data_IF_153079200413
#
_entry.id   IF_153079200413
#
_cell.length_a   1.000
_cell.length_b   1.000
_cell.length_c   1.000
_cell.angle_alpha   90.00
_cell.angle_beta   90.00
_cell.angle_gamma   90.00
#
_symmetry.space_group_name_H-M   'P 1'
#
loop_
_entity.id
_entity.type
_entity.pdbx_description
1 polymer ?
#
# COMPACT_ATOMS: atom_id res chain seq x y z
N UNK A 1 18.06 6.83 -4.56
CA UNK A 1 18.10 5.16 -5.89
C UNK A 1 17.06 4.34 -5.06
N UNK A 2 18.32 3.87 -4.02
CA UNK A 2 17.28 2.64 -3.40
C UNK A 2 15.61 1.91 -3.11
N UNK A 3 14.94 2.55 -2.92
CA UNK A 3 13.36 2.55 -3.38
C UNK A 3 12.91 2.42 -4.30
N UNK A 4 13.63 3.32 -5.35
CA UNK A 4 13.47 3.33 -6.88
C UNK A 4 13.60 1.56 -7.60
N UNK A 5 14.59 1.94 -7.38
CA UNK A 5 15.27 0.05 -7.75
C UNK A 5 14.21 -0.89 -6.88
N UNK A 6 14.44 -0.92 -6.07
CA UNK A 6 13.29 -1.97 -5.13
C UNK A 6 12.21 -2.41 -6.02
N UNK A 7 11.13 -1.06 -6.28
CA UNK A 7 10.17 -0.72 -7.46
C UNK A 7 10.19 -1.33 -8.60
N UNK A 8 11.40 -1.29 -9.30
CA UNK A 8 12.22 -1.35 -10.64
C UNK A 8 12.28 -3.30 -10.36
N UNK A 9 12.74 -3.67 -9.60
CA UNK A 9 13.95 -5.06 -9.51
C UNK A 9 12.39 -5.97 -8.67
N UNK A 10 12.07 -5.68 -7.93
CA UNK A 10 10.96 -6.88 -6.88
C UNK A 10 9.82 -6.47 -7.36
N UNK A 11 9.13 -7.63 -8.56
CA UNK A 11 8.15 -7.78 -8.69
C UNK A 11 6.78 -8.72 -7.85
N UNK A 12 7.80 -9.00 -6.61
CA UNK A 12 6.89 -9.97 -5.92
C UNK A 12 7.31 -9.32 -4.62
N UNK A 13 7.35 -8.07 -4.55
CA UNK A 13 7.91 -7.43 -3.14
C UNK A 13 6.09 -7.17 -2.00
N UNK A 14 6.28 -7.86 -1.23
CA UNK A 14 5.08 -8.23 -0.12
C UNK A 14 5.31 -7.10 1.11
N UNK A 15 6.46 -6.92 1.42
CA UNK A 15 6.84 -6.63 2.89
C UNK A 15 7.67 -5.42 2.23
N UNK A 16 7.65 -4.00 3.26
CA UNK A 16 8.57 -3.24 2.97
C UNK A 16 8.62 -2.49 4.31
N UNK A 17 10.21 -2.32 5.47
CA UNK A 17 10.05 -1.65 6.21
C UNK A 17 11.10 -0.87 6.22
N UNK A 18 11.05 0.65 6.47
CA UNK A 18 11.46 1.83 5.71
C UNK A 18 11.20 2.96 7.57
N UNK A 19 11.47 2.24 8.53
CA UNK A 19 11.56 2.98 9.90
C UNK A 19 12.10 4.07 10.04
N UNK A 20 11.78 5.14 10.59
CA UNK A 20 12.89 6.29 10.65
C UNK A 20 13.87 6.51 9.50
N UNK A 21 13.46 6.63 8.19
CA UNK A 21 13.89 6.53 6.73
C UNK A 21 14.18 8.47 6.46
N UNK A 22 15.25 9.15 7.36
CA UNK A 22 14.76 10.68 7.13
C UNK A 22 15.15 10.87 5.03
N UNK A 23 15.84 9.95 3.93
CA UNK A 23 15.79 10.63 3.00
C UNK A 23 15.16 9.81 2.22
N UNK A 24 14.06 9.62 2.41
CA UNK A 24 12.92 9.02 1.30
C UNK A 24 12.27 9.86 0.97
N UNK A 25 11.72 9.84 -0.10
CA UNK A 25 11.12 11.16 -0.86
C UNK A 25 9.84 10.41 -1.91
N UNK A 26 8.94 11.62 -2.08
CA UNK A 26 7.67 11.55 -2.54
C UNK A 26 8.02 10.55 -3.83
N UNK A 27 8.83 10.54 -4.41
CA UNK A 27 9.53 10.24 -5.91
C UNK A 27 9.94 9.23 -5.80
N UNK A 28 9.76 8.20 -4.68
CA UNK A 28 10.24 6.73 -4.30
C UNK A 28 9.29 6.15 -3.88
N UNK A 29 8.18 6.69 -3.15
CA UNK A 29 6.49 6.31 -3.10
C UNK A 29 5.82 6.66 -4.69
N UNK A 30 5.82 7.39 -5.65
CA UNK A 30 5.12 7.17 -6.61
C UNK A 30 5.68 6.00 -7.18
N UNK A 31 6.97 6.05 -7.09
CA UNK A 31 7.97 4.33 -8.23
C UNK A 31 7.67 3.40 -7.68
N UNK A 32 7.19 3.41 -6.23
CA UNK A 32 6.63 2.22 -5.95
C UNK A 32 5.57 2.15 -6.34
N UNK A 33 4.52 2.91 -6.39
CA UNK A 33 3.12 2.67 -6.94
C UNK A 33 2.82 2.39 -7.92
N UNK A 34 3.59 3.15 -8.82
CA UNK A 34 3.68 2.43 -10.55
C UNK A 34 4.19 1.04 -10.96
N UNK A 35 5.06 0.30 -9.66
CA UNK A 35 5.79 -0.95 -10.34
C UNK A 35 4.61 -1.74 -10.38
N UNK A 36 3.70 -1.07 -10.37
CA UNK A 36 2.41 -2.49 -11.03
C UNK A 36 2.47 -2.63 -12.18
N UNK A 37 2.35 -1.24 -13.21
CA UNK A 37 2.32 -0.92 -14.43
C UNK A 37 3.12 -1.73 -16.00
N UNK A 38 4.59 -2.23 -15.03
CA UNK A 38 5.77 -2.18 -15.69
C UNK A 38 5.40 -3.10 -17.11
N UNK A 39 4.84 -2.94 -18.14
CA UNK A 39 5.27 -3.44 -19.56
C UNK A 39 3.89 -4.41 -20.42
N UNK A 40 2.99 -4.71 -19.88
CA UNK A 40 1.56 -5.19 -20.55
C UNK A 40 0.60 -5.01 -19.99
N UNK A 41 -0.09 -3.46 -19.88
CA UNK A 41 -1.33 -3.01 -19.66
C UNK A 41 -2.17 -3.92 -19.47
N UNK A 42 -2.53 -4.59 -20.89
CA UNK A 42 -3.79 -5.02 -20.84
C UNK A 42 -4.47 -6.58 -21.17
N UNK A 43 -2.59 -7.29 -20.87
CA UNK A 43 -3.10 -8.61 -20.68
C UNK A 43 -3.04 -8.70 -19.32
N UNK A 44 -2.29 -8.12 -18.33
CA UNK A 44 -1.90 -8.17 -16.42
C UNK A 44 -3.16 -8.23 -15.83
N UNK A 45 -4.31 -6.96 -16.46
CA UNK A 45 -5.27 -6.62 -15.15
C UNK A 45 -6.48 -8.02 -15.24
N UNK A 46 -6.66 -9.27 -15.91
CA UNK A 46 -7.44 -9.87 -16.14
C UNK A 46 -6.75 -10.96 -15.22
N UNK A 47 -5.37 -11.20 -15.28
CA UNK A 47 -4.38 -12.60 -14.70
C UNK A 47 -3.69 -12.39 -13.74
N UNK A 48 -3.56 -10.87 -13.24
CA UNK A 48 -3.12 -11.18 -11.64
C UNK A 48 -3.92 -10.77 -10.75
N UNK A 49 -5.34 -9.92 -11.31
CA UNK A 49 -6.27 -10.22 -10.31
C UNK A 49 -6.50 -11.68 -9.59
N UNK A 50 -6.26 -12.43 -10.01
CA UNK A 50 -6.62 -13.73 -9.63
C UNK A 50 -4.96 -13.91 -8.56
N UNK A 51 -4.24 -13.84 -8.37
CA UNK A 51 -2.76 -13.90 -7.36
C UNK A 51 -2.76 -12.98 -6.39
N UNK A 52 -3.39 -12.14 -6.10
CA UNK A 52 -3.30 -11.00 -5.39
C UNK A 52 -1.83 -10.37 -5.02
N UNK A 53 -1.10 -10.17 -5.54
CA UNK A 53 -0.04 -9.89 -5.79
C UNK A 53 0.08 -8.20 -5.77
N UNK A 54 1.95 -7.86 -5.49
CA UNK A 54 2.00 -6.60 -5.17
C UNK A 54 1.95 -6.46 -3.50
N UNK A 55 2.24 -5.36 -3.23
CA UNK A 55 2.67 -4.86 -1.81
C UNK A 55 1.79 -5.25 -0.43
N UNK A 56 1.71 -5.80 0.18
CA UNK A 56 0.73 -5.82 1.44
C UNK A 56 1.17 -5.37 2.66
N UNK A 57 2.47 -5.15 2.76
CA UNK A 57 3.03 -4.34 4.12
C UNK A 57 3.99 -3.72 4.18
N UNK A 58 3.52 -2.11 4.53
CA UNK A 58 4.50 -0.87 4.60
C UNK A 58 4.73 0.00 5.97
N UNK A 59 5.84 -0.31 6.47
CA UNK A 59 6.19 0.20 7.70
C UNK A 59 7.01 1.79 7.52
N UNK A 60 6.58 2.80 7.48
CA UNK A 60 7.04 4.35 6.51
C UNK A 60 7.11 5.13 7.96
N UNK A 61 6.89 4.65 9.31
CA UNK A 61 6.69 5.25 10.91
C UNK A 61 8.12 6.23 10.72
N UNK A 62 7.36 7.40 11.48
CA UNK A 62 8.55 8.25 11.55
C UNK A 62 9.55 8.58 10.56
N UNK A 63 8.95 8.56 9.10
CA UNK A 63 9.13 9.22 7.92
C UNK A 63 8.65 10.19 7.49
N UNK A 64 8.91 11.72 8.38
CA UNK A 64 8.21 13.13 8.51
C UNK A 64 8.49 13.64 6.97
N UNK A 65 9.80 12.89 6.18
CA UNK A 65 9.76 14.02 4.77
C UNK A 65 8.66 13.17 3.48
N UNK A 66 8.07 12.53 3.84
CA UNK A 66 6.60 12.31 2.69
C UNK A 66 5.59 12.89 2.99
N UNK A 67 4.79 13.19 1.71
CA UNK A 67 3.99 14.06 1.83
C UNK A 67 2.28 12.79 1.38
N UNK A 68 1.12 13.38 2.27
CA UNK A 68 0.15 12.37 2.21
C UNK A 68 0.03 11.95 0.44
N UNK A 69 -0.47 12.64 -0.29
CA UNK A 69 -0.44 12.67 -1.82
C UNK A 69 0.46 11.24 -2.05
N UNK A 70 1.15 11.22 -1.86
CA UNK A 70 2.50 9.97 -2.45
C UNK A 70 2.39 9.15 -1.66
N UNK A 71 1.82 9.15 -0.43
CA UNK A 71 1.92 8.20 0.12
C UNK A 71 0.42 6.88 0.13
N UNK A 72 -0.77 8.24 -0.19
CA UNK A 72 -1.89 7.83 -0.73
C UNK A 72 -2.11 6.76 -2.22
N UNK A 73 -1.16 7.43 -3.45
CA UNK A 73 -0.81 6.75 -4.47
C UNK A 73 -0.54 5.20 -4.41
N UNK A 74 0.24 5.39 -3.00
CA UNK A 74 0.52 3.69 -3.08
C UNK A 74 -0.71 2.94 -2.25
N UNK A 75 -1.30 3.08 -1.57
CA UNK A 75 -2.51 2.51 -1.14
C UNK A 75 -3.38 2.70 -2.34
N UNK A 76 -3.81 3.48 -3.25
CA UNK A 76 -4.77 3.12 -4.37
C UNK A 76 -4.41 2.25 -5.50
N UNK A 77 -2.82 2.14 -5.40
CA UNK A 77 -2.35 1.10 -6.42
C UNK A 77 -1.98 -0.05 -5.65
N UNK A 78 -2.00 -0.55 -4.31
CA UNK A 78 -1.70 -1.94 -3.48
C UNK A 78 -2.99 -1.81 -2.64
N UNK A 79 -4.32 -2.43 -2.50
CA UNK A 79 -5.75 -2.91 -2.43
C UNK A 79 -5.89 -3.46 -0.63
N UNK A 80 -4.34 -4.16 -1.11
CA UNK A 80 -4.13 -5.20 0.08
C UNK A 80 -3.71 -4.15 1.27
N UNK A 81 -2.85 -2.83 0.74
CA UNK A 81 -2.91 -2.13 2.06
C UNK A 81 -3.71 -1.14 2.68
N UNK A 82 -3.53 -1.64 4.09
CA UNK A 82 -4.78 -1.11 5.09
C UNK A 82 -4.38 -0.24 5.90
N UNK A 83 -5.04 1.08 6.32
CA UNK A 83 -5.05 2.15 7.30
C UNK A 83 -5.69 1.73 8.40
N UNK A 84 -7.24 1.04 8.63
CA UNK A 84 -7.75 0.71 8.98
C UNK A 84 -7.37 -0.32 10.56
N UNK A 85 -7.93 -0.17 11.56
CA UNK A 85 -7.27 -0.61 12.90
C UNK A 85 -6.94 -2.10 13.01
N UNK A 86 -8.29 -3.00 12.18
CA UNK A 86 -8.26 -4.50 11.97
C UNK A 86 -7.45 -4.81 11.21
N UNK A 87 -7.15 -4.22 10.33
CA UNK A 87 -5.57 -5.11 9.32
C UNK A 87 -4.04 -4.20 9.10
N UNK A 88 -4.72 -3.20 9.53
CA UNK A 88 -3.12 -1.88 9.87
C UNK A 88 -1.52 -2.49 9.18
N UNK A 89 -2.25 -2.31 7.92
CA UNK A 89 -0.95 -3.32 7.20
C UNK A 89 0.27 -2.01 6.59
N UNK A 90 -0.58 -0.70 6.31
CA UNK A 90 0.47 0.27 6.27
C UNK A 90 0.88 1.09 7.55
N UNK A 91 1.74 1.19 8.08
CA UNK A 91 1.94 1.70 9.70
C UNK A 91 2.57 3.29 9.19
N UNK A 92 2.10 4.38 9.59
CA UNK A 92 2.51 5.65 9.35
C UNK A 92 2.86 6.16 10.83
N UNK A 93 2.83 5.45 11.94
CA UNK A 93 2.68 6.11 13.67
C UNK A 93 3.77 7.10 14.02
N UNK A 94 3.80 8.55 13.99
CA UNK A 94 4.35 9.81 14.26
C UNK A 94 4.56 10.56 12.55
N UNK A 95 4.36 9.96 11.24
CA UNK A 95 4.20 10.56 10.26
C UNK A 95 2.69 11.90 10.67
N UNK A 96 3.46 13.27 11.08
CA UNK A 96 2.19 14.20 10.76
C UNK A 96 1.63 14.77 10.29
N UNK A 97 2.37 14.59 9.02
CA UNK A 97 1.86 15.18 7.95
C UNK A 97 1.12 14.27 6.50
N UNK A 98 0.47 12.46 7.14
CA UNK A 98 0.08 11.90 6.62
C UNK A 98 -1.30 11.74 7.15
N UNK A 99 -1.86 12.79 7.50
CA UNK A 99 -3.59 12.76 8.33
C UNK A 99 -4.25 12.50 7.11
N UNK A 100 -4.21 12.60 6.05
CA UNK A 100 -5.27 12.36 4.95
C UNK A 100 -5.38 10.96 4.04
N UNK A 101 -3.92 10.16 4.61
CA UNK A 101 -4.15 8.78 3.89
C UNK A 101 -5.33 7.76 4.72
N UNK A 102 -5.61 7.42 3.22
CA UNK A 102 -7.11 6.29 3.80
C UNK A 102 -6.61 5.40 2.27
N UNK A 103 -7.17 4.02 2.99
CA UNK A 103 -7.25 2.63 2.89
C UNK A 103 -8.40 2.77 1.75
N UNK A 104 -8.31 1.96 0.56
CA UNK A 104 -9.87 1.30 0.16
C UNK A 104 -10.87 0.70 1.10
N UNK A 105 -10.96 0.48 2.05
CA UNK A 105 -12.23 0.53 3.67
C UNK A 105 -12.51 1.20 3.77
N UNK A 106 -12.48 3.28 3.84
CA UNK A 106 -12.56 3.59 3.72
C UNK A 106 -13.54 4.51 3.02
N UNK A 107 -13.78 4.43 1.76
CA UNK A 107 -14.50 4.49 1.16
C UNK A 107 -15.98 3.49 0.81
N UNK A 108 -15.67 2.35 1.59
CA UNK A 108 -16.81 1.11 1.20
C UNK A 108 -17.36 1.22 3.09
N UNK A 109 -18.37 2.02 3.46
CA UNK A 109 -18.87 1.49 4.81
C UNK A 109 -19.91 0.62 4.21
N UNK A 110 -19.48 -0.83 4.33
CA UNK A 110 -20.06 -2.19 5.31
C UNK A 110 -19.67 -3.55 4.58
N UNK A 111 -19.81 -4.11 5.60
CA UNK A 111 -19.40 -6.24 5.72
C UNK A 111 -18.25 -6.24 5.94
N UNK A 112 -18.87 -6.34 7.86
CA UNK A 112 -17.89 -7.04 8.34
C UNK A 112 -18.33 -8.35 8.08
N UNK A 113 -17.73 -9.49 7.91
CA UNK A 113 -18.04 -10.67 7.58
C UNK A 113 -18.08 -11.08 8.68
N UNK A 114 -19.56 -11.06 9.35
CA UNK A 114 -19.86 -12.73 10.30
C UNK A 114 -20.47 -13.57 9.57
N UNK A 115 -19.88 -14.32 9.69
CA UNK A 115 -20.48 -15.75 9.74
C UNK A 115 -20.84 -16.28 11.18
N UNK A 116 -21.58 -16.48 11.51
CA UNK A 116 -22.16 -17.05 12.56
C UNK A 116 -23.68 -17.86 12.51
N UNK A 117 -23.66 -19.06 11.77
CA UNK A 117 -25.00 -20.29 11.86
C UNK A 117 -26.30 -19.76 12.16
N UNK A 118 -26.80 -20.09 10.94
CA UNK A 118 -28.76 -20.72 11.03
C UNK A 118 -28.59 -21.55 11.58
N UNK A 119 -29.19 -21.79 12.85
CA UNK A 119 -29.59 -22.67 13.53
C UNK A 119 -30.81 -23.10 13.11
N UNK A 120 -31.28 -24.11 12.71
CA UNK A 120 -32.52 -24.74 12.58
C UNK A 120 -33.28 -25.07 13.41
#
# INVERSE_FOLDING_TARGET
DSVVSLANGCRHLRSLGLYYCQNITDRAMYSLANSRYGRNHEVWESVLTKHGEGLRNLNISQCTALTAPAVQAVCDSFPALHTCPDRHSLIISGCLSLTSVHCACALQPWRSAGKATIAQ
#
